data_IF_921543719787
#
_entry.id   IF_921543719787
#
_cell.length_a   1.000
_cell.length_b   1.000
_cell.length_c   1.000
_cell.angle_alpha   90.00
_cell.angle_beta   90.00
_cell.angle_gamma   90.00
#
_symmetry.space_group_name_H-M   'P 1'
#
loop_
_entity.id
_entity.type
_entity.pdbx_description
1 polymer ?
#
# COMPACT_ATOMS: atom_id res chain seq x y z
N UNK A 1 18.58 -25.12 -61.12
CA UNK A 1 19.85 -23.84 -61.86
C UNK A 1 19.37 -22.45 -61.63
N UNK A 2 20.00 -21.37 -60.65
CA UNK A 2 19.70 -19.77 -61.09
C UNK A 2 18.87 -19.42 -60.66
N UNK A 3 19.43 -18.43 -59.55
CA UNK A 3 18.72 -17.44 -59.53
C UNK A 3 17.74 -16.85 -57.98
N UNK A 4 19.24 -16.14 -56.80
CA UNK A 4 18.61 -15.68 -55.51
C UNK A 4 18.39 -14.25 -56.69
N UNK A 5 17.02 -13.55 -55.52
CA UNK A 5 16.72 -12.17 -55.24
C UNK A 5 15.47 -12.38 -54.37
N UNK A 6 15.11 -11.83 -53.40
CA UNK A 6 13.75 -11.39 -52.77
C UNK A 6 13.26 -11.65 -51.25
N UNK A 7 14.22 -11.42 -50.48
CA UNK A 7 13.83 -10.92 -49.01
C UNK A 7 12.83 -9.83 -48.58
N UNK A 8 12.16 -10.37 -47.64
CA UNK A 8 11.36 -9.59 -46.35
C UNK A 8 9.93 -8.75 -47.05
N UNK A 9 9.07 -9.43 -45.99
CA UNK A 9 7.37 -8.68 -45.88
C UNK A 9 6.16 -9.82 -45.24
N UNK A 10 5.94 -9.74 -44.43
CA UNK A 10 5.77 -9.09 -42.92
C UNK A 10 5.62 -9.73 -41.97
N UNK A 11 5.87 -9.38 -40.86
CA UNK A 11 5.01 -10.00 -39.43
C UNK A 11 4.41 -8.63 -39.03
N UNK A 12 3.18 -9.09 -38.45
CA UNK A 12 2.05 -8.36 -38.10
C UNK A 12 2.89 -8.23 -36.71
N UNK A 13 2.59 -6.75 -36.23
CA UNK A 13 2.52 -5.98 -34.91
C UNK A 13 1.08 -6.62 -34.33
N UNK A 14 1.27 -7.36 -33.01
CA UNK A 14 0.19 -7.70 -31.80
C UNK A 14 1.08 -6.72 -31.12
N UNK A 15 0.51 -5.64 -30.51
CA UNK A 15 0.60 -4.36 -29.58
C UNK A 15 0.61 -5.45 -28.03
N UNK A 16 1.07 -5.53 -27.24
CA UNK A 16 1.31 -5.76 -25.71
C UNK A 16 1.30 -4.62 -25.26
N UNK A 17 -0.08 -4.07 -24.65
CA UNK A 17 0.08 -3.28 -23.92
C UNK A 17 0.96 -3.05 -22.11
N UNK A 18 1.61 -2.66 -21.94
CA UNK A 18 2.18 -2.82 -20.37
C UNK A 18 1.95 -1.96 -19.57
N UNK A 19 1.32 -2.52 -18.73
CA UNK A 19 0.66 -2.48 -16.90
C UNK A 19 2.21 -2.42 -16.33
N UNK A 20 1.61 -1.39 -15.73
CA UNK A 20 3.11 -1.33 -15.11
C UNK A 20 3.40 -1.89 -13.45
N UNK A 21 3.68 -3.32 -14.10
CA UNK A 21 4.44 -3.76 -13.46
C UNK A 21 5.57 -3.98 -12.46
N UNK A 22 6.66 -3.97 -11.91
CA UNK A 22 7.75 -3.70 -11.21
C UNK A 22 8.53 -5.25 -11.82
N UNK A 23 7.79 -5.86 -12.34
CA UNK A 23 8.61 -7.38 -12.81
C UNK A 23 9.48 -6.88 -14.33
N UNK A 24 9.31 -5.82 -14.54
CA UNK A 24 9.54 -5.67 -16.12
C UNK A 24 11.12 -5.17 -15.70
N UNK A 25 11.09 -4.72 -14.94
CA UNK A 25 12.61 -4.07 -14.64
C UNK A 25 13.58 -5.41 -14.41
N UNK A 26 13.26 -6.81 -13.92
CA UNK A 26 14.17 -7.56 -13.84
C UNK A 26 14.59 -8.52 -15.05
N UNK A 27 13.75 -7.97 -16.08
CA UNK A 27 13.74 -8.91 -17.48
C UNK A 27 14.73 -8.19 -18.02
N UNK A 28 15.00 -6.93 -17.87
CA UNK A 28 16.44 -6.18 -18.36
C UNK A 28 17.52 -6.29 -18.06
N UNK A 29 17.56 -6.76 -16.25
CA UNK A 29 19.08 -6.89 -15.69
C UNK A 29 19.09 -8.16 -16.00
N UNK A 30 18.42 -9.52 -15.97
CA UNK A 30 18.35 -10.65 -16.22
C UNK A 30 19.12 -10.44 -17.90
N UNK A 31 18.66 -10.03 -18.68
CA UNK A 31 19.57 -9.80 -20.04
C UNK A 31 20.50 -9.57 -20.33
N UNK A 32 21.10 -8.49 -19.69
CA UNK A 32 22.66 -8.30 -19.63
C UNK A 32 23.42 -9.37 -19.19
N UNK A 33 23.05 -10.34 -18.08
CA UNK A 33 23.93 -11.31 -17.54
C UNK A 33 23.72 -12.39 -18.64
N UNK A 34 22.87 -12.53 -18.99
CA UNK A 34 22.95 -13.84 -19.71
C UNK A 34 23.74 -13.70 -21.27
N UNK A 35 23.82 -12.05 -21.57
CA UNK A 35 24.50 -12.20 -22.81
C UNK A 35 26.13 -12.39 -23.17
N UNK A 36 26.90 -12.49 -21.69
CA UNK A 36 28.20 -12.80 -21.63
C UNK A 36 27.70 -14.59 -22.20
N UNK A 37 27.10 -14.89 -21.02
CA UNK A 37 26.71 -16.66 -20.93
C UNK A 37 26.36 -17.37 -22.56
N UNK A 38 25.67 -16.32 -22.97
CA UNK A 38 24.78 -16.83 -24.56
C UNK A 38 26.20 -16.57 -25.09
N UNK A 39 26.96 -15.90 -25.43
CA UNK A 39 27.93 -15.23 -26.45
C UNK A 39 29.34 -16.21 -25.89
N UNK A 40 29.23 -16.92 -25.07
CA UNK A 40 29.83 -17.93 -24.78
C UNK A 40 29.62 -19.16 -25.55
N UNK A 41 28.18 -19.71 -25.74
CA UNK A 41 27.53 -20.25 -26.22
C UNK A 41 27.57 -20.06 -27.39
N UNK A 42 26.91 -18.85 -27.90
CA UNK A 42 27.16 -18.47 -29.37
C UNK A 42 28.83 -18.53 -29.87
N UNK A 43 29.57 -18.01 -29.27
CA UNK A 43 30.90 -18.24 -29.37
C UNK A 43 31.54 -19.31 -29.91
N UNK A 44 30.98 -20.58 -29.08
CA UNK A 44 31.11 -21.90 -29.32
C UNK A 44 30.88 -22.46 -30.60
N UNK A 45 29.79 -21.98 -31.06
CA UNK A 45 28.67 -22.06 -32.49
C UNK A 45 29.51 -21.84 -33.67
N UNK A 46 29.53 -20.21 -33.33
CA UNK A 46 29.81 -19.24 -34.51
C UNK A 46 31.24 -18.67 -34.60
N UNK A 47 32.05 -19.23 -34.07
CA UNK A 47 33.47 -19.11 -34.43
C UNK A 47 34.32 -18.80 -35.83
N UNK A 48 33.27 -19.88 -36.98
CA UNK A 48 33.88 -19.27 -37.92
C UNK A 48 33.24 -17.87 -38.80
N UNK A 49 32.49 -17.39 -38.46
CA UNK A 49 31.34 -16.00 -39.15
C UNK A 49 31.19 -14.85 -38.83
N UNK A 50 31.59 -14.34 -37.57
CA UNK A 50 31.35 -12.50 -38.36
C UNK A 50 32.17 -11.46 -37.56
N UNK A 51 33.12 -11.38 -38.45
CA UNK A 51 33.74 -10.04 -38.40
C UNK A 51 32.63 -9.57 -38.93
N UNK A 52 32.54 -8.03 -39.09
CA UNK A 52 31.64 -6.72 -39.55
C UNK A 52 30.50 -6.61 -39.26
N UNK A 53 29.79 -5.61 -38.69
CA UNK A 53 29.40 -4.35 -38.52
C UNK A 53 29.33 -3.51 -37.16
N UNK A 54 29.74 -2.09 -37.41
CA UNK A 54 29.41 -1.48 -36.52
C UNK A 54 28.46 -0.63 -36.56
N UNK A 55 27.29 0.08 -35.28
CA UNK A 55 27.20 1.15 -34.80
C UNK A 55 25.74 1.81 -35.44
N UNK A 56 25.03 2.78 -34.84
CA UNK A 56 24.64 3.27 -33.73
C UNK A 56 23.36 3.46 -33.57
N UNK A 57 22.67 4.10 -32.07
CA UNK A 57 21.63 5.25 -31.37
C UNK A 57 20.30 4.88 -32.23
N UNK A 58 19.24 5.72 -31.82
CA UNK A 58 19.24 6.40 -30.27
C UNK A 58 17.56 7.18 -30.43
N UNK A 59 17.39 7.51 -28.77
CA UNK A 59 15.94 8.71 -28.69
C UNK A 59 14.74 8.15 -28.00
N UNK A 60 14.59 9.30 -27.42
CA UNK A 60 13.80 9.63 -26.17
C UNK A 60 12.55 8.77 -25.35
N UNK A 61 12.06 9.80 -24.01
CA UNK A 61 11.03 9.51 -23.73
C UNK A 61 9.79 10.57 -24.40
N UNK A 62 9.17 10.15 -24.15
CA UNK A 62 7.45 11.13 -23.63
C UNK A 62 6.88 11.31 -22.24
N UNK A 63 7.31 12.76 -22.49
CA UNK A 63 6.29 13.38 -21.03
C UNK A 63 4.71 13.21 -20.88
N UNK A 64 3.85 13.07 -20.06
CA UNK A 64 2.80 12.77 -20.31
C UNK A 64 1.93 13.78 -19.52
N UNK A 65 1.39 14.97 -19.47
CA UNK A 65 0.63 15.43 -18.28
C UNK A 65 -0.44 15.13 -18.85
N UNK A 66 -1.67 14.86 -17.50
CA UNK A 66 -3.27 15.04 -18.09
C UNK A 66 -3.22 15.99 -16.55
N UNK A 67 -4.61 16.95 -16.87
CA UNK A 67 -5.27 18.33 -16.21
C UNK A 67 -6.41 17.60 -16.72
N UNK A 68 -7.57 17.76 -15.34
CA UNK A 68 -8.72 18.14 -16.04
C UNK A 68 -9.36 19.14 -14.63
N UNK A 69 -10.29 19.84 -15.11
CA UNK A 69 -10.90 21.10 -14.49
C UNK A 69 -11.45 20.30 -13.20
N UNK A 70 -12.02 21.09 -12.08
CA UNK A 70 -12.83 20.77 -11.45
C UNK A 70 -13.15 22.53 -10.43
N UNK A 71 -13.90 23.22 -10.64
CA UNK A 71 -13.58 24.99 -9.97
C UNK A 71 -14.77 24.49 -8.91
N UNK A 72 -13.44 25.31 -7.57
CA UNK A 72 -14.26 26.38 -6.43
C UNK A 72 -15.39 25.62 -6.00
N UNK A 73 -15.50 24.97 -4.63
CA UNK A 73 -15.88 25.45 -3.13
C UNK A 73 -14.80 24.98 -1.92
N UNK A 74 -14.60 26.12 -1.64
CA UNK A 74 -13.58 25.95 -0.82
C UNK A 74 -14.01 26.16 0.99
N UNK A 75 -13.75 24.74 1.47
CA UNK A 75 -14.79 24.61 2.87
C UNK A 75 -13.53 24.37 3.80
N UNK A 76 -13.29 24.87 4.90
CA UNK A 76 -12.38 24.88 6.15
C UNK A 76 -12.75 24.94 7.41
N UNK A 77 -12.42 23.98 8.12
CA UNK A 77 -11.72 23.61 9.13
C UNK A 77 -11.78 22.40 10.30
N UNK A 78 -10.50 22.08 11.26
CA UNK A 78 -10.33 21.45 12.51
C UNK A 78 -9.60 22.02 13.35
N UNK A 79 -10.21 21.85 14.56
CA UNK A 79 -9.27 21.88 16.02
C UNK A 79 -9.51 21.05 16.78
N UNK A 80 -7.98 20.26 17.25
CA UNK A 80 -7.77 21.05 18.62
C UNK A 80 -6.85 20.12 19.20
N UNK A 81 -5.45 20.53 19.96
CA UNK A 81 -4.98 19.89 20.75
C UNK A 81 -3.89 20.28 21.13
N UNK A 82 -3.23 21.55 21.90
CA UNK A 82 -2.07 21.72 22.83
C UNK A 82 -0.44 21.19 22.44
N UNK A 83 0.15 22.38 21.66
CA UNK A 83 1.36 22.77 21.17
C UNK A 83 1.95 22.54 20.66
N UNK A 84 1.68 23.22 19.32
CA UNK A 84 2.09 23.43 18.45
C UNK A 84 1.04 24.45 17.41
N UNK A 85 1.74 25.75 16.41
CA UNK A 85 1.20 26.66 16.42
C UNK A 85 -0.29 26.67 15.46
N UNK A 86 -0.74 27.56 15.40
CA UNK A 86 -2.25 27.79 14.61
C UNK A 86 -1.83 27.94 13.30
N UNK A 87 -2.49 26.76 12.31
CA UNK A 87 -2.57 26.59 11.09
C UNK A 87 -3.97 26.65 9.99
N UNK A 88 -4.09 27.58 9.61
CA UNK A 88 -4.99 27.54 8.80
C UNK A 88 -5.13 26.64 7.27
N UNK A 89 -5.93 25.60 6.99
CA UNK A 89 -5.63 25.00 5.62
C UNK A 89 -7.08 25.30 4.44
N UNK A 90 -6.46 25.69 3.70
CA UNK A 90 -7.70 25.62 2.68
C UNK A 90 -7.45 24.43 1.35
N UNK A 91 -8.38 23.91 1.03
CA UNK A 91 -8.58 23.21 -0.24
C UNK A 91 -8.47 23.61 -1.28
N UNK A 92 -7.07 23.62 -2.12
CA UNK A 92 -7.16 24.22 -3.43
C UNK A 92 -6.03 23.05 -4.47
N UNK A 93 -6.62 22.78 -5.38
CA UNK A 93 -6.59 22.06 -6.33
C UNK A 93 -6.36 20.43 -5.68
N UNK A 94 -6.96 20.18 -5.31
CA UNK A 94 -7.48 18.51 -4.84
C UNK A 94 -5.85 18.51 -3.19
N UNK A 95 -5.27 19.27 -3.26
CA UNK A 95 -4.17 19.40 -2.04
C UNK A 95 -4.67 20.17 -1.23
N UNK A 96 -4.43 19.73 0.23
CA UNK A 96 -4.40 20.70 1.71
C UNK A 96 -3.08 22.13 1.75
N UNK A 97 -3.60 23.04 1.72
CA UNK A 97 -2.57 23.98 1.51
C UNK A 97 -2.73 25.19 3.12
N UNK A 98 -1.71 25.44 3.51
CA UNK A 98 -1.19 25.96 4.41
C UNK A 98 -1.97 27.94 4.08
N UNK A 99 -2.54 28.38 4.71
CA UNK A 99 -3.24 29.73 4.16
C UNK A 99 -3.18 30.49 5.90
N UNK A 100 -3.04 32.08 5.58
CA UNK A 100 -2.95 33.01 6.30
C UNK A 100 -4.21 33.23 7.45
N UNK A 101 -4.17 33.68 8.85
CA UNK A 101 -5.42 34.31 9.20
C UNK A 101 -6.69 34.60 8.51
N UNK A 102 -5.63 36.22 7.70
CA UNK A 102 -6.51 37.16 7.09
C UNK A 102 -6.95 36.69 5.91
N UNK A 103 -6.09 35.95 5.02
CA UNK A 103 -6.97 35.43 4.37
C UNK A 103 -8.38 33.91 4.31
N UNK A 104 -8.27 33.44 5.27
CA UNK A 104 -8.98 32.47 6.15
C UNK A 104 -10.21 33.51 6.42
N UNK A 105 -9.76 34.63 7.08
CA UNK A 105 -11.55 35.31 7.41
C UNK A 105 -11.85 36.20 6.20
N UNK A 106 -11.63 36.67 4.99
CA UNK A 106 -11.81 36.65 3.43
C UNK A 106 -12.56 36.00 2.97
N UNK A 107 -12.48 34.87 3.27
CA UNK A 107 -13.08 33.85 2.78
C UNK A 107 -14.34 33.32 3.10
N UNK A 108 -14.56 33.51 4.64
CA UNK A 108 -15.77 33.79 5.49
C UNK A 108 -16.41 34.82 4.75
N UNK A 109 -16.04 35.89 4.28
CA UNK A 109 -16.87 36.70 3.72
C UNK A 109 -17.48 37.04 2.72
N UNK A 110 -17.40 35.56 2.07
CA UNK A 110 -18.00 34.96 0.61
C UNK A 110 -18.89 34.98 0.61
N UNK A 111 -19.90 35.90 0.31
CA UNK A 111 -21.71 35.81 -0.28
C UNK A 111 -22.36 35.47 0.38
N UNK A 112 -22.90 37.08 1.31
CA UNK A 112 -23.89 36.87 1.28
C UNK A 112 -25.35 37.27 -0.49
N UNK A 113 -25.18 35.90 -0.82
CA UNK A 113 -26.04 35.57 -1.88
C UNK A 113 -26.98 34.27 -1.58
N UNK A 114 -27.91 34.45 -1.02
CA UNK A 114 -29.47 33.98 -0.66
C UNK A 114 -30.07 34.53 0.11
N UNK A 115 -31.39 34.77 -0.31
CA UNK A 115 -32.32 35.26 1.19
C UNK A 115 -32.92 34.18 1.67
N UNK A 116 -32.09 33.52 2.26
CA UNK A 116 -32.46 32.46 3.52
C UNK A 116 -32.87 32.78 4.36
N UNK A 117 -34.37 31.89 4.47
CA UNK A 117 -35.38 32.18 5.57
C UNK A 117 -34.94 32.45 7.41
N UNK A 118 -35.03 33.32 7.69
CA UNK A 118 -35.17 34.07 9.05
C UNK A 118 -35.51 33.17 10.18
N UNK A 119 -35.18 32.50 10.75
CA UNK A 119 -36.68 31.38 11.70
C UNK A 119 -36.38 31.96 12.94
N UNK A 120 -36.33 33.38 13.27
CA UNK A 120 -36.63 34.40 14.75
C UNK A 120 -36.19 33.54 15.88
N UNK A 121 -34.90 32.86 15.61
CA UNK A 121 -34.07 32.48 16.86
C UNK A 121 -34.92 31.01 17.49
N UNK A 122 -35.91 30.11 16.19
CA UNK A 122 -36.38 29.01 16.56
C UNK A 122 -35.77 28.06 16.95
N UNK A 123 -35.79 27.62 18.58
CA UNK A 123 -35.12 26.28 19.31
C UNK A 123 -34.94 25.46 18.53
N UNK A 124 -33.61 24.83 17.84
CA UNK A 124 -33.47 23.48 17.00
C UNK A 124 -32.81 22.51 17.90
N UNK A 125 -33.57 21.32 18.09
CA UNK A 125 -32.67 20.38 18.94
C UNK A 125 -31.74 19.47 18.03
N UNK A 126 -30.44 18.93 18.58
CA UNK A 126 -30.03 17.99 17.94
C UNK A 126 -29.46 17.24 19.07
N UNK A 127 -29.63 15.84 18.88
CA UNK A 127 -29.16 14.72 19.93
C UNK A 127 -27.43 14.25 18.92
N UNK A 128 -26.60 14.08 19.73
CA UNK A 128 -25.06 13.88 19.74
C UNK A 128 -24.58 12.40 20.63
N UNK A 129 -23.84 11.96 20.32
CA UNK A 129 -23.06 10.84 20.79
C UNK A 129 -21.33 11.35 20.89
N UNK A 130 -20.84 10.87 22.04
CA UNK A 130 -19.42 10.80 21.83
C UNK A 130 -18.44 9.66 20.50
N UNK A 131 -18.50 10.45 19.78
CA UNK A 131 -17.88 9.83 18.62
C UNK A 131 -16.67 10.22 17.60
N UNK A 132 -15.71 10.10 17.98
CA UNK A 132 -14.26 10.28 17.32
C UNK A 132 -13.95 11.86 17.41
N UNK A 133 -13.71 11.85 15.84
CA UNK A 133 -13.31 13.85 15.98
C UNK A 133 -14.59 14.41 15.20
N UNK A 134 -15.93 13.58 15.28
CA UNK A 134 -17.21 14.33 14.56
C UNK A 134 -17.83 14.83 15.92
N UNK A 135 -18.05 14.21 16.99
CA UNK A 135 -18.58 14.85 17.93
C UNK A 135 -18.03 14.80 19.33
N UNK A 136 -17.96 14.81 20.53
CA UNK A 136 -17.34 15.02 21.69
C UNK A 136 -18.36 16.19 22.63
N UNK A 137 -19.07 15.20 23.42
CA UNK A 137 -19.57 16.00 24.69
C UNK A 137 -19.83 15.84 26.10
N UNK A 138 -19.41 16.84 26.49
CA UNK A 138 -19.44 16.50 28.21
C UNK A 138 -20.34 15.89 28.94
N UNK A 139 -19.90 15.44 29.84
CA UNK A 139 -21.20 14.59 30.72
C UNK A 139 -22.50 15.47 31.13
N UNK A 140 -23.53 15.38 30.92
CA UNK A 140 -24.25 16.21 31.45
C UNK A 140 -24.60 16.63 32.80
N UNK A 141 -24.47 17.82 33.20
CA UNK A 141 -24.28 18.16 35.09
C UNK A 141 -26.44 17.73 35.08
N UNK A 142 -26.12 17.76 36.62
CA UNK A 142 -27.51 17.70 37.11
C UNK A 142 -28.85 18.52 36.22
N UNK A 143 -28.55 19.41 35.94
CA UNK A 143 -30.10 20.22 35.13
C UNK A 143 -29.70 19.46 33.97
N UNK A 144 -29.07 18.56 33.39
CA UNK A 144 -29.26 18.42 31.88
C UNK A 144 -28.37 19.33 30.62
N UNK A 145 -27.59 20.28 31.48
CA UNK A 145 -26.73 21.10 30.68
C UNK A 145 -25.43 20.51 30.15
N UNK A 146 -24.62 20.96 28.79
CA UNK A 146 -23.40 20.19 28.46
C UNK A 146 -22.83 21.36 28.71
N UNK A 147 -21.48 20.87 30.13
CA UNK A 147 -20.41 21.93 29.69
C UNK A 147 -19.45 22.68 28.89
N UNK A 148 -19.49 21.70 27.56
CA UNK A 148 -18.87 21.87 26.69
C UNK A 148 -19.53 20.31 25.41
N UNK A 149 -19.39 21.09 24.47
CA UNK A 149 -19.30 20.26 23.04
C UNK A 149 -18.55 20.71 22.05
N UNK A 150 -17.70 19.54 21.45
CA UNK A 150 -16.73 19.84 20.11
C UNK A 150 -16.97 18.53 19.25
N UNK A 151 -16.51 18.78 18.39
CA UNK A 151 -16.27 17.94 17.11
C UNK A 151 -16.43 18.80 15.73
N UNK A 152 -16.05 18.39 14.49
CA UNK A 152 -16.65 18.86 13.50
C UNK A 152 -18.16 19.06 13.12
N UNK A 153 -18.79 18.24 12.94
CA UNK A 153 -19.87 17.80 12.60
C UNK A 153 -21.04 18.70 13.25
N UNK A 154 -20.65 18.68 14.29
CA UNK A 154 -21.64 19.69 15.63
C UNK A 154 -21.45 21.30 15.71
N UNK A 155 -19.83 20.98 15.23
CA UNK A 155 -19.50 22.56 14.91
C UNK A 155 -19.90 23.20 13.55
N UNK A 156 -20.18 22.49 12.30
CA UNK A 156 -20.54 22.82 11.23
C UNK A 156 -21.79 22.86 11.01
N UNK A 157 -22.91 22.05 12.15
CA UNK A 157 -24.17 22.25 11.88
C UNK A 157 -24.36 23.55 12.84
N UNK A 158 -23.67 24.21 13.84
CA UNK A 158 -23.74 25.44 14.57
C UNK A 158 -23.93 26.08 13.83
N UNK A 159 -23.14 26.32 13.22
CA UNK A 159 -22.55 27.12 11.24
C UNK A 159 -23.82 27.53 10.54
N UNK A 160 -24.47 26.52 10.39
CA UNK A 160 -25.74 26.55 9.54
C UNK A 160 -26.86 26.56 10.35
N UNK A 161 -27.15 26.19 11.59
CA UNK A 161 -28.07 27.00 12.26
C UNK A 161 -28.03 28.56 12.30
N UNK A 162 -26.95 28.90 12.84
CA UNK A 162 -26.58 30.49 12.81
C UNK A 162 -26.78 31.49 11.63
N UNK A 163 -26.81 30.50 10.66
CA UNK A 163 -26.67 31.47 9.53
C UNK A 163 -28.08 31.56 8.77
N UNK A 164 -29.28 30.85 9.20
CA UNK A 164 -30.80 30.88 9.31
C UNK A 164 -31.07 31.11 10.51
N UNK A 165 -30.51 31.92 11.21
CA UNK A 165 -30.92 32.76 12.53
C UNK A 165 -31.82 31.44 13.59
N UNK A 166 -31.21 30.59 13.88
CA UNK A 166 -31.69 29.22 14.22
C UNK A 166 -30.90 28.84 15.38
N UNK A 167 -31.32 28.60 17.00
CA UNK A 167 -30.70 28.66 18.07
C UNK A 167 -30.52 27.06 18.73
N UNK A 168 -29.35 26.44 18.15
CA UNK A 168 -29.64 25.43 18.34
C UNK A 168 -29.14 24.76 19.54
N UNK A 169 -29.76 23.42 20.40
CA UNK A 169 -29.34 22.96 21.42
C UNK A 169 -29.20 21.42 21.15
N UNK A 170 -28.13 21.18 22.26
CA UNK A 170 -27.53 19.89 21.89
C UNK A 170 -27.71 18.82 23.31
N UNK A 171 -28.90 17.37 22.79
CA UNK A 171 -28.45 16.90 23.89
C UNK A 171 -27.83 15.38 23.72
N UNK A 172 -27.51 14.89 24.70
CA UNK A 172 -26.77 13.83 24.69
C UNK A 172 -27.47 12.32 24.11
N UNK A 173 -27.52 11.80 23.73
CA UNK A 173 -27.60 10.29 23.22
C UNK A 173 -27.09 9.44 24.29
N UNK A 174 -27.74 8.70 24.65
CA UNK A 174 -27.24 7.29 25.75
C UNK A 174 -26.25 6.12 24.85
N UNK A 175 -27.15 6.13 23.76
CA UNK A 175 -26.70 4.74 22.70
C UNK A 175 -26.47 5.06 21.28
N UNK A 176 -26.42 4.49 20.30
CA UNK A 176 -26.62 4.14 18.73
C UNK A 176 -27.37 3.15 19.03
N UNK A 177 -28.27 3.16 17.52
CA UNK A 177 -29.45 2.53 17.37
C UNK A 177 -29.18 1.19 16.56
N UNK A 178 -29.94 0.48 16.71
CA UNK A 178 -29.57 -0.86 16.08
C UNK A 178 -31.15 -1.59 15.09
N UNK A 179 -31.08 -1.76 14.45
CA UNK A 179 -32.38 -2.39 13.36
C UNK A 179 -32.52 -4.09 13.34
N UNK A 180 -33.45 -4.40 13.33
CA UNK A 180 -33.61 -5.53 12.18
C UNK A 180 -33.32 -5.27 11.14
N UNK A 181 -33.71 -6.70 10.34
CA UNK A 181 -32.65 -6.68 9.10
C UNK A 181 -34.09 -6.32 8.35
N UNK A 182 -35.20 -6.18 9.02
CA UNK A 182 -36.82 -5.66 8.49
C UNK A 182 -36.93 -4.35 8.40
N UNK A 183 -35.97 -3.44 8.68
CA UNK A 183 -35.71 -1.66 9.21
C UNK A 183 -36.71 -1.65 10.30
N UNK A 184 -36.87 -2.55 11.30
CA UNK A 184 -37.54 -1.75 12.38
C UNK A 184 -36.40 -1.42 13.45
N UNK A 185 -36.45 -0.49 14.38
CA UNK A 185 -35.70 -0.33 14.90
C UNK A 185 -36.28 -1.13 16.36
N UNK A 186 -34.52 -1.79 16.81
CA UNK A 186 -34.53 -2.90 17.90
C UNK A 186 -34.21 -2.41 19.11
N UNK A 187 -33.16 -0.99 19.13
CA UNK A 187 -32.94 -0.34 20.35
C UNK A 187 -32.85 0.96 19.64
N UNK A 188 -33.57 1.99 20.54
CA UNK A 188 -33.60 3.26 20.27
C UNK A 188 -32.01 4.16 20.47
N UNK A 189 -31.64 4.51 19.67
CA UNK A 189 -30.77 5.57 20.11
C UNK A 189 -30.30 6.77 19.45
N UNK A 190 -28.98 7.20 19.18
CA UNK A 190 -29.05 8.73 18.44
C UNK A 190 -30.47 9.14 17.55
N UNK A 191 -30.34 7.81 16.12
CA UNK A 191 -30.97 8.40 14.83
C UNK A 191 -32.49 8.17 15.05
N UNK A 192 -33.11 7.19 16.51
CA UNK A 192 -33.95 7.16 16.60
C UNK A 192 -35.00 8.14 17.39
N UNK A 193 -34.24 8.95 18.19
CA UNK A 193 -34.28 10.04 18.64
C UNK A 193 -34.97 10.84 17.52
N UNK A 194 -34.33 11.03 16.40
CA UNK A 194 -34.77 11.77 15.29
C UNK A 194 -35.92 11.46 14.29
N UNK A 195 -36.10 10.17 14.36
CA UNK A 195 -37.07 9.75 13.77
C UNK A 195 -38.31 9.27 14.55
N UNK A 196 -38.67 9.74 15.78
CA UNK A 196 -39.27 9.83 16.77
C UNK A 196 -40.20 10.86 17.09
N UNK A 197 -39.31 11.93 16.76
CA UNK A 197 -39.57 13.42 16.41
C UNK A 197 -39.02 14.11 18.00
N UNK A 198 -38.39 13.24 18.88
CA UNK A 198 -38.17 13.61 19.39
C UNK A 198 -36.81 14.73 19.43
N UNK A 199 -36.07 14.84 18.89
CA UNK A 199 -34.92 15.81 18.45
C UNK A 199 -35.10 16.01 17.18
N UNK A 200 -34.75 17.76 16.36
CA UNK A 200 -34.59 17.76 15.08
C UNK A 200 -33.89 17.64 14.31
N UNK A 201 -32.90 17.27 14.52
CA UNK A 201 -31.90 16.25 14.01
C UNK A 201 -30.95 15.19 14.82
N UNK A 202 -30.12 14.66 14.22
CA UNK A 202 -29.26 13.47 14.79
C UNK A 202 -27.90 13.52 14.15
N UNK A 203 -27.10 13.92 14.95
CA UNK A 203 -25.29 13.98 14.42
C UNK A 203 -24.55 13.16 15.55
N UNK A 204 -23.05 12.82 14.56
CA UNK A 204 -22.49 11.73 15.17
C UNK A 204 -21.54 11.13 15.02
N UNK A 205 -21.19 11.23 13.67
CA UNK A 205 -20.86 10.35 12.47
C UNK A 205 -21.87 9.65 11.85
N UNK A 206 -23.41 9.43 11.80
CA UNK A 206 -23.87 8.55 11.61
C UNK A 206 -23.36 8.32 9.72
N UNK A 207 -23.52 6.99 10.00
CA UNK A 207 -23.00 6.27 8.65
C UNK A 207 -24.19 5.88 7.44
N UNK A 208 -24.08 6.18 6.28
CA UNK A 208 -25.34 5.69 5.65
C UNK A 208 -25.57 4.09 5.58
N UNK A 209 -26.84 3.57 5.95
CA UNK A 209 -27.17 2.06 5.75
C UNK A 209 -28.20 2.26 5.05
N UNK A 210 -28.61 0.90 4.48
CA UNK A 210 -30.00 0.42 3.31
C UNK A 210 -31.05 0.71 4.29
N UNK A 211 -30.93 -0.11 5.24
CA UNK A 211 -32.16 -0.18 6.37
C UNK A 211 -32.44 1.42 7.13
N UNK A 212 -31.80 2.52 6.77
CA UNK A 212 -32.83 3.91 6.63
C UNK A 212 -33.19 4.67 5.54
N UNK A 213 -33.02 4.17 4.17
CA UNK A 213 -33.83 4.64 3.08
C UNK A 213 -35.34 4.37 3.30
N UNK A 214 -35.84 5.29 3.34
CA UNK A 214 -37.26 5.69 3.43
C UNK A 214 -37.64 5.50 5.08
N UNK A 215 -36.77 5.64 6.22
CA UNK A 215 -36.97 6.06 7.51
C UNK A 215 -37.00 7.45 7.89
N UNK A 216 -35.81 7.89 7.78
CA UNK A 216 -35.30 9.32 7.95
C UNK A 216 -34.50 9.73 6.46
N UNK A 217 -35.06 10.47 6.35
CA UNK A 217 -34.29 11.85 5.52
C UNK A 217 -33.02 12.59 6.22
N UNK A 218 -31.93 11.72 5.59
CA UNK A 218 -30.34 12.18 5.57
C UNK A 218 -29.78 13.21 4.30
N UNK A 219 -29.19 14.38 5.16
CA UNK A 219 -28.39 15.37 4.44
C UNK A 219 -27.36 14.70 3.43
N UNK A 220 -27.04 15.26 2.19
CA UNK A 220 -26.37 14.85 1.53
C UNK A 220 -24.67 14.19 1.81
N UNK A 221 -24.46 13.14 1.62
CA UNK A 221 -23.07 12.64 2.22
C UNK A 221 -21.55 13.83 1.94
N UNK A 222 -21.55 14.10 2.58
CA UNK A 222 -20.30 15.50 3.25
C UNK A 222 -19.04 14.81 2.79
N UNK A 223 -19.02 13.60 2.52
CA UNK A 223 -17.67 12.53 3.06
C UNK A 223 -17.57 11.45 2.84
N UNK A 224 -16.78 11.37 2.17
CA UNK A 224 -16.64 9.39 1.76
C UNK A 224 -15.00 8.84 2.82
N UNK A 225 -15.72 7.87 3.73
CA UNK A 225 -15.11 7.37 4.15
C UNK A 225 -14.39 5.94 4.00
N UNK A 226 -13.12 5.52 4.60
CA UNK A 226 -12.80 4.17 4.38
C UNK A 226 -12.27 3.21 5.98
N UNK A 227 -13.12 2.24 6.59
CA UNK A 227 -12.83 1.39 7.59
C UNK A 227 -11.13 0.63 6.88
N UNK A 228 -10.61 0.39 8.02
CA UNK A 228 -9.09 0.01 7.76
C UNK A 228 -8.76 -0.74 8.75
N UNK A 229 -7.75 -1.53 8.97
CA UNK A 229 -7.03 -2.16 10.01
C UNK A 229 -5.86 -1.46 10.27
N UNK A 230 -5.74 -1.84 11.58
CA UNK A 230 -4.41 -1.34 12.41
C UNK A 230 -3.49 -2.60 12.44
N UNK A 231 -2.60 -2.77 11.76
CA UNK A 231 -1.83 -4.08 11.87
C UNK A 231 -0.45 -4.14 12.44
N UNK A 232 0.09 -4.75 12.90
CA UNK A 232 1.52 -4.84 13.68
C UNK A 232 2.11 -4.25 12.30
N UNK A 233 3.28 -3.70 12.82
CA UNK A 233 4.58 -3.50 11.88
C UNK A 233 5.33 -4.24 11.47
N UNK A 234 5.25 -5.25 10.21
CA UNK A 234 6.62 -5.77 10.44
C UNK A 234 7.76 -5.85 10.52
N UNK A 235 8.62 -6.98 11.21
CA UNK A 235 9.56 -7.04 12.28
C UNK A 235 10.68 -7.09 10.80
N UNK A 236 12.18 -6.94 11.50
CA UNK A 236 13.23 -6.74 10.57
C UNK A 236 13.37 -8.36 10.86
N UNK A 237 13.65 -9.18 9.48
CA UNK A 237 13.80 -10.44 9.39
C UNK A 237 15.63 -10.05 9.95
N UNK A 238 15.43 -11.43 10.97
CA UNK A 238 17.17 -11.85 11.04
C UNK A 238 17.66 -11.99 10.21
N UNK A 239 19.09 -11.72 10.30
CA UNK A 239 20.04 -12.01 9.39
C UNK A 239 20.25 -13.88 8.71
N UNK A 240 20.02 -13.98 7.79
CA UNK A 240 19.65 -15.91 7.62
C UNK A 240 20.85 -15.86 6.00
N UNK A 241 21.79 -16.92 6.34
CA UNK A 241 22.75 -17.25 5.26
C UNK A 241 22.33 -17.63 4.23
N UNK A 242 20.91 -17.61 4.28
CA UNK A 242 20.15 -18.00 2.44
C UNK A 242 20.57 -16.52 1.91
N UNK A 243 20.71 -15.53 2.27
CA UNK A 243 20.42 -14.09 1.85
C UNK A 243 21.77 -14.02 0.61
N UNK A 244 23.09 -14.69 1.07
CA UNK A 244 23.97 -14.75 0.33
C UNK A 244 23.69 -15.77 -1.35
N UNK A 245 22.86 -16.29 -1.21
CA UNK A 245 22.40 -17.41 -2.39
C UNK A 245 20.66 -16.57 -2.69
N UNK A 246 20.28 -15.63 -2.47
CA UNK A 246 19.37 -14.67 -3.04
C UNK A 246 20.12 -13.57 -3.53
N UNK A 247 21.44 -13.22 -4.04
CA UNK A 247 21.95 -12.37 -5.03
C UNK A 247 21.81 -12.40 -5.91
N UNK A 248 21.79 -13.85 -6.46
CA UNK A 248 21.18 -14.49 -8.09
C UNK A 248 20.07 -14.87 -7.98
N UNK A 249 19.62 -14.81 -9.09
CA UNK A 249 18.44 -15.98 -9.12
C UNK A 249 18.77 -17.56 -9.53
N UNK A 250 17.98 -18.35 -9.20
CA UNK A 250 17.95 -19.70 -9.07
C UNK A 250 18.81 -20.23 -10.73
N UNK A 251 18.47 -19.52 -11.49
CA UNK A 251 18.37 -19.39 -13.13
C UNK A 251 20.06 -19.24 -13.24
N UNK A 252 21.02 -18.18 -12.69
CA UNK A 252 21.97 -17.80 -13.29
C UNK A 252 23.15 -19.09 -12.18
N UNK A 253 22.09 -19.35 -10.85
CA UNK A 253 23.18 -20.29 -10.36
C UNK A 253 23.61 -21.51 -11.21
N UNK A 254 22.24 -21.95 -11.94
CA UNK A 254 22.71 -23.14 -12.28
C UNK A 254 23.69 -22.66 -13.62
N UNK A 255 23.38 -21.75 -14.64
CA UNK A 255 24.24 -21.43 -15.46
C UNK A 255 25.61 -21.33 -14.75
N UNK A 256 26.09 -20.66 -13.78
CA UNK A 256 27.29 -21.02 -13.45
C UNK A 256 27.67 -22.23 -12.98
N UNK A 257 26.91 -23.15 -12.45
CA UNK A 257 27.18 -24.24 -12.74
C UNK A 257 27.66 -24.93 -13.80
N UNK A 258 27.11 -25.16 -14.85
CA UNK A 258 26.55 -25.86 -16.16
C UNK A 258 28.02 -24.97 -16.42
N UNK A 259 28.30 -23.49 -16.52
CA UNK A 259 29.47 -23.48 -17.28
C UNK A 259 31.21 -23.70 -16.21
N UNK A 260 31.00 -23.61 -15.41
CA UNK A 260 32.06 -24.13 -14.41
C UNK A 260 32.24 -25.55 -15.04
N UNK A 261 31.50 -26.51 -15.89
CA UNK A 261 31.08 -28.11 -16.38
C UNK A 261 31.95 -27.74 -17.93
N UNK A 262 31.44 -26.91 -18.63
CA UNK A 262 31.49 -26.91 -20.23
C UNK A 262 32.67 -26.11 -20.36
N UNK A 263 33.61 -25.57 -19.50
CA UNK A 263 34.52 -24.78 -20.07
C UNK A 263 35.52 -25.52 -19.83
N UNK A 264 36.18 -26.54 -18.81
CA UNK A 264 36.80 -27.42 -18.42
C UNK A 264 36.60 -28.47 -19.96
N UNK A 265 35.59 -28.72 -19.98
CA UNK A 265 35.52 -29.43 -20.92
C UNK A 265 35.78 -29.08 -22.48
N UNK A 266 35.68 -27.92 -22.81
CA UNK A 266 36.18 -27.71 -23.96
C UNK A 266 37.37 -27.00 -23.95
N UNK A 267 38.14 -26.98 -22.64
CA UNK A 267 39.48 -26.53 -23.01
C UNK A 267 40.12 -27.93 -22.65
N UNK A 268 39.68 -28.95 -22.20
CA UNK A 268 40.14 -30.40 -22.31
C UNK A 268 39.81 -31.40 -24.39
N UNK A 269 38.90 -30.56 -24.43
CA UNK A 269 38.52 -30.96 -25.84
C UNK A 269 39.43 -30.28 -26.81
N UNK A 270 39.69 -29.06 -26.58
CA UNK A 270 40.54 -28.32 -27.80
C UNK A 270 42.34 -28.58 -27.64
N UNK A 271 42.91 -29.59 -26.38
CA UNK A 271 43.98 -29.56 -26.31
C UNK A 271 43.63 -31.16 -26.90
N UNK A 272 42.93 -32.01 -26.91
CA UNK A 272 43.07 -32.90 -27.39
C UNK A 272 43.03 -33.15 -28.85
N UNK A 273 42.25 -32.02 -29.88
CA UNK A 273 42.47 -31.77 -31.11
C UNK A 273 43.38 -31.19 -31.90
N UNK A 274 44.36 -30.56 -30.62
CA UNK A 274 45.66 -30.05 -31.40
C UNK A 274 46.28 -31.07 -31.41
N UNK A 275 47.02 -31.13 -32.19
CA UNK A 275 48.49 -31.74 -32.26
C UNK A 275 49.84 -32.00 -31.79
N UNK A 276 49.61 -30.99 -31.06
CA UNK A 276 50.74 -30.70 -29.75
C UNK A 276 51.11 -30.81 -28.55
N UNK A 277 52.31 -31.91 -28.74
CA UNK A 277 52.43 -32.79 -27.41
C UNK A 277 52.69 -32.02 -26.36
N UNK A 278 53.57 -30.69 -26.52
CA UNK A 278 53.41 -29.51 -25.07
C UNK A 278 52.73 -28.98 -24.21
N UNK A 279 51.38 -28.90 -24.96
CA UNK A 279 50.02 -28.69 -24.60
C UNK A 279 49.48 -29.96 -24.38
N UNK A 280 49.20 -31.10 -24.82
CA UNK A 280 48.75 -32.11 -23.89
C UNK A 280 49.18 -33.03 -22.68
N UNK A 281 50.54 -32.53 -22.37
CA UNK A 281 51.12 -32.49 -21.09
C UNK A 281 50.57 -32.05 -19.93
N UNK A 282 50.18 -30.69 -20.10
CA UNK A 282 49.76 -29.67 -18.81
C UNK A 282 48.36 -29.84 -18.91
N UNK A 283 47.62 -30.30 -19.58
CA UNK A 283 46.27 -30.56 -19.39
C UNK A 283 45.47 -31.71 -19.21
N UNK A 284 46.81 -32.65 -19.25
CA UNK A 284 46.04 -34.63 -19.00
C UNK A 284 45.03 -34.81 -17.71
N UNK A 285 45.16 -34.14 -16.60
CA UNK A 285 44.22 -34.16 -15.56
C UNK A 285 43.25 -33.40 -15.46
N UNK A 286 42.18 -34.25 -15.87
CA UNK A 286 40.42 -33.33 -15.38
C UNK A 286 40.52 -32.74 -14.45
N UNK A 287 41.11 -33.01 -13.24
CA UNK A 287 40.77 -32.44 -11.70
C UNK A 287 41.67 -30.98 -11.76
N UNK A 288 43.11 -30.95 -12.29
CA UNK A 288 43.33 -29.53 -12.45
C UNK A 288 43.18 -28.88 -13.89
N UNK A 289 42.43 -29.10 -14.47
CA UNK A 289 41.65 -28.05 -15.20
C UNK A 289 40.65 -27.41 -14.76
N UNK A 290 39.63 -28.21 -14.04
CA UNK A 290 38.90 -28.01 -13.02
C UNK A 290 39.01 -27.01 -11.61
N UNK A 291 39.60 -27.36 -11.34
CA UNK A 291 40.08 -26.24 -10.09
C UNK A 291 40.85 -24.93 -10.81
N UNK A 292 41.68 -24.59 -12.13
CA UNK A 292 42.16 -23.93 -12.52
C UNK A 292 40.87 -23.26 -12.96
N UNK A 293 40.04 -23.46 -14.00
CA UNK A 293 38.49 -22.75 -14.02
C UNK A 293 38.09 -21.96 -12.90
N UNK A 294 37.75 -23.25 -11.44
CA UNK A 294 37.09 -22.37 -10.75
C UNK A 294 38.32 -21.40 -9.82
N UNK A 295 39.47 -21.47 -10.00
CA UNK A 295 40.54 -20.41 -9.33
C UNK A 295 40.48 -19.23 -10.05
N UNK A 296 40.54 -19.69 -11.49
CA UNK A 296 39.87 -18.27 -12.14
C UNK A 296 38.32 -17.30 -11.47
N UNK A 297 37.74 -17.94 -11.83
CA UNK A 297 36.06 -17.45 -11.46
C UNK A 297 36.22 -16.89 -9.61
N UNK A 298 36.88 -17.77 -8.97
CA UNK A 298 37.45 -16.94 -7.72
C UNK A 298 38.45 -16.06 -8.00
N UNK A 299 38.95 -15.43 -8.78
CA UNK A 299 40.07 -14.59 -9.21
C UNK A 299 41.50 -14.58 -8.27
N UNK A 300 41.18 -15.80 -8.03
CA UNK A 300 42.71 -16.16 -7.16
C UNK A 300 43.92 -16.30 -8.61
N UNK A 301 45.02 -15.14 -8.29
CA UNK A 301 46.08 -15.03 -9.45
C UNK A 301 46.52 -16.45 -9.99
N UNK A 302 47.09 -16.53 -11.15
CA UNK A 302 47.36 -17.85 -11.59
C UNK A 302 48.97 -17.97 -12.19
N UNK A 303 49.54 -18.63 -12.26
CA UNK A 303 50.79 -19.21 -12.33
C UNK A 303 50.75 -18.89 -14.03
N UNK A 304 51.67 -17.96 -15.06
CA UNK A 304 51.81 -17.61 -16.46
C UNK A 304 51.58 -19.10 -16.74
N UNK A 305 50.58 -18.96 -18.17
CA UNK A 305 50.49 -20.34 -18.61
C UNK A 305 50.76 -19.97 -19.84
N UNK A 306 51.23 -20.67 -21.11
CA UNK A 306 51.60 -20.37 -22.59
C UNK A 306 50.27 -20.92 -23.24
N UNK A 307 49.40 -19.90 -23.22
CA UNK A 307 48.18 -20.34 -24.53
C UNK A 307 48.50 -20.05 -25.94
N UNK A 308 48.15 -20.60 -26.22
CA UNK A 308 48.39 -20.70 -27.82
C UNK A 308 47.59 -21.01 -28.48
N UNK A 309 46.75 -20.35 -29.53
CA UNK A 309 45.52 -20.53 -30.92
C UNK A 309 44.30 -20.51 -30.33
N UNK A 310 43.45 -21.52 -30.45
CA UNK A 310 41.93 -21.35 -30.11
C UNK A 310 41.51 -21.32 -28.41
N UNK A 311 42.46 -21.53 -27.65
CA UNK A 311 42.46 -21.30 -26.20
C UNK A 311 42.54 -19.99 -25.87
N UNK A 312 43.47 -19.00 -26.98
CA UNK A 312 43.50 -17.71 -25.81
C UNK A 312 41.46 -17.32 -26.19
N UNK A 313 41.06 -17.29 -26.49
CA UNK A 313 40.08 -16.41 -26.86
C UNK A 313 38.67 -17.36 -25.42
N UNK A 314 38.97 -18.67 -26.03
CA UNK A 314 38.09 -19.16 -24.77
C UNK A 314 38.61 -18.90 -23.38
N UNK A 315 39.76 -18.67 -22.86
CA UNK A 315 40.67 -18.08 -21.76
C UNK A 315 39.88 -16.61 -21.28
N UNK A 316 40.07 -15.65 -22.52
CA UNK A 316 39.58 -14.31 -22.38
C UNK A 316 38.14 -14.07 -22.11
N UNK A 317 37.25 -14.91 -23.25
CA UNK A 317 35.86 -14.88 -22.42
C UNK A 317 35.56 -15.16 -21.16
N UNK A 318 36.19 -16.35 -20.80
CA UNK A 318 36.00 -16.76 -19.33
C UNK A 318 36.68 -15.91 -18.45
N UNK A 319 37.59 -15.94 -18.73
CA UNK A 319 38.25 -14.30 -17.45
C UNK A 319 36.94 -13.09 -17.42
N UNK A 320 36.85 -12.90 -18.59
CA UNK A 320 35.83 -11.56 -18.83
C UNK A 320 34.37 -11.94 -18.06
N UNK A 321 33.98 -12.85 -18.73
CA UNK A 321 32.84 -13.28 -17.57
C UNK A 321 32.87 -13.43 -16.23
N UNK A 322 34.28 -13.97 -15.84
CA UNK A 322 34.16 -14.14 -14.08
C UNK A 322 34.41 -12.67 -13.90
N UNK A 323 34.75 -11.87 -14.47
CA UNK A 323 35.28 -10.67 -13.90
C UNK A 323 33.70 -9.15 -13.74
N UNK A 324 32.93 -9.99 -14.87
CA UNK A 324 31.42 -9.14 -14.74
C UNK A 324 30.32 -9.85 -13.67
N UNK A 325 30.84 -11.03 -13.50
CA UNK A 325 29.86 -11.72 -12.51
C UNK A 325 30.07 -11.64 -11.28
N UNK A 326 31.96 -11.27 -10.45
CA UNK A 326 32.09 -11.11 -9.72
C UNK A 326 31.85 -9.43 -9.33
N UNK A 327 32.08 -8.48 -10.32
CA UNK A 327 31.23 -7.01 -10.24
C UNK A 327 29.82 -7.21 -9.97
N UNK A 328 29.33 -7.57 -10.83
CA UNK A 328 27.64 -7.74 -9.73
C UNK A 328 27.11 -8.64 -8.90
N UNK A 329 28.00 -9.97 -8.80
CA UNK A 329 27.94 -10.35 -7.38
C UNK A 329 28.21 -9.28 -6.03
N UNK A 330 29.50 -8.55 -6.27
CA UNK A 330 29.27 -7.81 -5.17
C UNK A 330 28.44 -6.75 -5.01
N UNK A 331 27.89 -5.65 -6.22
CA UNK A 331 27.30 -4.89 -6.33
C UNK A 331 25.58 -5.20 -5.63
N UNK A 332 25.38 -6.51 -6.15
CA UNK A 332 24.02 -6.61 -5.47
C UNK A 332 23.92 -7.37 -3.89
N UNK A 333 24.69 -8.04 -3.61
CA UNK A 333 25.37 -8.24 -2.25
C UNK A 333 25.49 -6.63 -1.22
N UNK A 334 26.19 -6.04 -1.94
CA UNK A 334 26.31 -4.49 -0.99
C UNK A 334 24.61 -3.80 -0.90
N UNK A 335 23.89 -3.43 -2.36
CA UNK A 335 22.53 -3.42 -2.28
C UNK A 335 22.07 -4.32 -0.94
N UNK A 336 22.12 -5.60 -1.25
CA UNK A 336 20.93 -6.24 -0.37
C UNK A 336 21.25 -6.13 1.75
N UNK A 337 22.53 -5.74 1.74
CA UNK A 337 23.46 -5.37 3.15
C UNK A 337 22.44 -4.48 3.63
N UNK A 338 22.40 -3.00 2.66
CA UNK A 338 21.81 -1.86 2.97
C UNK A 338 20.55 -1.78 3.28
N UNK A 339 19.15 -2.62 2.70
CA UNK A 339 18.01 -2.71 2.51
C UNK A 339 17.98 -3.81 3.21
N UNK A 340 17.13 -3.12 4.94
CA UNK A 340 16.81 -3.89 5.87
C UNK A 340 15.64 -5.25 5.20
N UNK A 341 15.51 -6.15 5.08
CA UNK A 341 14.56 -7.39 4.57
C UNK A 341 13.59 -6.98 6.23
N UNK A 342 12.13 -6.92 5.80
CA UNK A 342 10.95 -6.96 6.75
C UNK A 342 10.50 -8.32 6.81
N UNK A 343 9.54 -8.79 7.77
CA UNK A 343 8.31 -9.62 7.43
C UNK A 343 7.72 -9.15 6.22
N UNK A 344 7.23 -10.34 5.83
CA UNK A 344 6.13 -10.03 4.23
C UNK A 344 4.75 -9.77 5.20
N UNK A 345 4.05 -8.49 4.49
CA UNK A 345 2.98 -7.70 5.03
C UNK A 345 2.03 -8.43 4.43
N UNK A 346 0.49 -8.43 5.54
CA UNK A 346 -0.36 -9.03 4.84
C UNK A 346 -1.14 -8.09 3.57
N UNK A 347 -1.39 -8.91 3.01
CA UNK A 347 -1.96 -7.65 1.51
C UNK A 347 -3.36 -8.13 1.29
N UNK A 348 -3.72 -9.36 1.67
CA UNK A 348 -5.15 -9.72 1.39
C UNK A 348 -5.77 -10.12 2.74
N UNK A 349 -7.37 -9.87 2.95
CA UNK A 349 -8.02 -10.66 4.21
C UNK A 349 -7.67 -12.12 3.98
N UNK A 350 -7.33 -13.44 3.33
CA UNK A 350 -6.84 -14.44 3.21
C UNK A 350 -5.74 -14.66 4.27
N UNK A 351 -4.75 -13.59 3.94
CA UNK A 351 -3.67 -13.51 4.77
C UNK A 351 -3.60 -13.35 6.22
N UNK A 352 -4.76 -12.37 6.43
CA UNK A 352 -5.08 -12.67 7.63
C UNK A 352 -5.95 -13.43 8.34
N UNK A 353 -6.74 -14.08 7.57
CA UNK A 353 -7.50 -14.85 8.30
C UNK A 353 -6.30 -15.98 8.47
N UNK A 354 -5.28 -16.76 7.60
CA UNK A 354 -4.02 -17.89 7.49
C UNK A 354 -3.28 -17.22 8.66
N UNK A 355 -2.73 -16.12 8.68
CA UNK A 355 -2.07 -15.71 9.79
C UNK A 355 -2.38 -16.09 11.48
N UNK A 356 -3.81 -16.03 11.06
CA UNK A 356 -4.71 -16.30 12.41
C UNK A 356 -4.81 -14.89 13.13
N UNK A 357 -5.03 -14.08 12.63
CA UNK A 357 -5.23 -13.00 12.67
C UNK A 357 -6.95 -12.52 13.22
N UNK A 358 -7.02 -11.99 14.74
CA UNK A 358 -8.37 -11.32 15.22
C UNK A 358 -8.83 -9.92 15.13
N UNK A 359 -9.73 -9.64 15.19
CA UNK A 359 -10.18 -8.24 15.18
C UNK A 359 -11.33 -8.00 16.31
N UNK A 360 -11.13 -6.31 16.72
CA UNK A 360 -12.17 -6.14 17.56
C UNK A 360 -12.82 -5.14 17.39
N UNK A 361 -13.87 -4.47 18.35
CA UNK A 361 -14.08 -3.27 18.77
C UNK A 361 -14.30 -3.06 20.53
N UNK A 362 -14.12 -1.96 21.09
CA UNK A 362 -14.98 -1.72 22.18
C UNK A 362 -16.08 -1.15 22.23
N UNK A 363 -16.71 -0.74 20.85
CA UNK A 363 -17.90 -0.20 20.31
C UNK A 363 -18.68 -0.85 19.66
N UNK A 364 -19.48 -1.39 19.81
CA UNK A 364 -20.58 -2.30 19.16
C UNK A 364 -19.93 -3.72 18.42
N UNK A 365 -21.20 -4.72 19.03
CA UNK A 365 -21.79 -5.85 18.25
C UNK A 365 -22.50 -5.60 17.29
N UNK A 366 -23.23 -4.83 17.53
CA UNK A 366 -24.70 -4.45 17.10
C UNK A 366 -24.47 -3.56 15.51
N UNK A 367 -23.55 -2.70 15.69
CA UNK A 367 -23.01 -1.93 14.20
C UNK A 367 -22.52 -2.96 13.19
N UNK A 368 -21.11 -3.59 13.88
CA UNK A 368 -20.83 -4.57 12.74
C UNK A 368 -21.14 -5.78 11.84
N UNK A 369 -21.74 -6.72 13.16
CA UNK A 369 -22.76 -7.77 12.76
C UNK A 369 -24.22 -7.31 11.78
N UNK A 370 -24.71 -6.03 11.58
CA UNK A 370 -25.46 -5.60 10.93
C UNK A 370 -24.81 -4.89 9.76
N UNK A 371 -23.37 -4.68 9.53
CA UNK A 371 -22.66 -3.98 8.29
C UNK A 371 -21.97 -5.14 7.49
N UNK A 372 -22.36 -6.55 7.86
CA UNK A 372 -21.61 -7.50 6.89
C UNK A 372 -22.75 -8.55 6.65
N UNK A 373 -23.48 -8.66 5.94
CA UNK A 373 -24.75 -9.49 5.15
C UNK A 373 -24.18 -10.74 4.71
N UNK A 374 -25.81 -11.70 5.12
CA UNK A 374 -25.36 -12.97 4.75
C UNK A 374 -24.52 -13.32 3.16
N UNK A 375 -25.30 -12.05 2.13
CA UNK A 375 -24.67 -12.34 0.85
C UNK A 375 -23.09 -12.07 0.53
N UNK A 376 -22.32 -12.28 1.82
CA UNK A 376 -21.04 -12.15 1.58
C UNK A 376 -20.11 -13.61 1.43
N UNK A 377 -18.85 -13.59 0.56
CA UNK A 377 -18.06 -14.30 0.19
C UNK A 377 -17.92 -15.02 1.45
N UNK A 378 -17.65 -16.79 1.16
CA UNK A 378 -16.86 -17.23 2.33
C UNK A 378 -15.90 -17.01 2.98
N UNK A 379 -14.74 -15.91 2.52
CA UNK A 379 -13.81 -15.38 2.92
C UNK A 379 -13.95 -14.39 4.57
N UNK A 380 -15.14 -13.18 3.38
CA UNK A 380 -15.82 -12.77 4.64
C UNK A 380 -16.48 -12.75 5.51
N UNK A 381 -17.23 -14.14 5.71
CA UNK A 381 -17.64 -14.53 6.34
C UNK A 381 -16.80 -15.32 7.71
N UNK A 382 -16.25 -16.21 7.27
CA UNK A 382 -14.78 -16.46 8.17
C UNK A 382 -13.98 -15.53 9.05
N UNK A 383 -13.95 -14.37 8.11
CA UNK A 383 -13.25 -13.67 8.95
C UNK A 383 -14.34 -12.82 10.17
N UNK A 384 -15.21 -12.54 9.35
CA UNK A 384 -16.33 -11.78 10.36
C UNK A 384 -17.00 -12.70 11.39
N UNK A 385 -17.46 -13.47 11.55
CA UNK A 385 -17.87 -14.99 12.49
C UNK A 385 -17.04 -15.92 12.80
N UNK A 386 -15.66 -15.81 12.05
CA UNK A 386 -14.68 -16.83 12.51
C UNK A 386 -13.43 -15.75 13.93
N UNK A 387 -13.52 -14.64 13.46
CA UNK A 387 -12.35 -13.79 13.61
C UNK A 387 -12.15 -12.63 14.54
N UNK A 388 -13.55 -12.27 14.90
CA UNK A 388 -14.20 -11.19 15.25
C UNK A 388 -14.03 -11.72 16.74
N UNK A 389 -13.68 -10.75 17.53
CA UNK A 389 -13.72 -11.03 18.99
C UNK A 389 -14.55 -9.26 19.81
N UNK A 390 -15.30 -10.04 20.51
CA UNK A 390 -15.61 -8.20 21.04
C UNK A 390 -14.61 -8.49 22.52
N UNK A 391 -14.68 -6.62 22.50
CA UNK A 391 -13.95 -6.80 23.83
C UNK A 391 -14.96 -5.41 24.31
N UNK A 392 -14.80 -5.53 25.80
CA UNK A 392 -15.90 -4.78 26.61
C UNK A 392 -15.95 -4.12 27.13
N UNK A 393 -13.77 -3.41 27.11
CA UNK A 393 -13.05 -2.34 27.62
C UNK A 393 -12.55 -2.30 27.03
N UNK A 394 -11.91 -0.83 27.09
CA UNK A 394 -10.70 -0.26 26.22
C UNK A 394 -9.06 -0.51 26.92
N UNK A 395 -9.06 -1.38 28.06
CA UNK A 395 -8.22 -2.00 28.93
C UNK A 395 -7.59 -3.42 28.18
N UNK A 396 -8.82 -3.72 27.67
CA UNK A 396 -9.01 -5.23 27.45
C UNK A 396 -8.32 -5.21 25.79
N UNK A 397 -9.18 -3.87 24.79
CA UNK A 397 -8.34 -4.21 23.96
C UNK A 397 -7.25 -3.53 23.59
N UNK A 398 -6.31 -2.94 24.59
CA UNK A 398 -5.18 -2.76 24.36
C UNK A 398 -4.40 -3.82 24.75
N UNK A 399 -5.08 -4.76 25.63
CA UNK A 399 -4.52 -5.90 25.99
C UNK A 399 -4.06 -6.79 25.09
N UNK A 400 -5.02 -7.18 24.16
CA UNK A 400 -5.11 -7.76 23.39
C UNK A 400 -4.00 -7.27 22.13
N UNK A 401 -4.29 -6.10 22.20
CA UNK A 401 -3.23 -5.57 20.78
C UNK A 401 -1.60 -5.57 21.12
N UNK A 402 -1.66 -5.71 22.73
CA UNK A 402 0.01 -6.01 22.84
C UNK A 402 0.60 -7.60 22.53
N UNK A 403 -0.30 -8.29 22.43
CA UNK A 403 -0.50 -9.81 21.70
C UNK A 403 0.25 -10.20 20.39
N UNK A 404 0.03 -8.48 19.38
CA UNK A 404 0.19 -8.05 17.97
C UNK A 404 -0.16 -9.19 17.01
N UNK A 405 -1.71 -10.10 17.40
CA UNK A 405 -2.58 -10.38 16.80
C UNK A 405 -3.77 -9.96 16.81
N UNK A 406 -4.36 -8.88 17.22
CA UNK A 406 -5.19 -8.71 17.39
C UNK A 406 -5.42 -7.27 16.74
N UNK A 407 -6.02 -7.09 15.76
CA UNK A 407 -6.35 -5.90 14.71
C UNK A 407 -7.45 -4.67 15.35
N UNK A 408 -7.26 -3.46 15.13
CA UNK A 408 -8.04 -2.23 15.70
C UNK A 408 -8.66 -1.85 14.91
N UNK A 409 -9.75 -1.91 14.38
CA UNK A 409 -10.86 -0.70 12.95
C UNK A 409 -10.48 0.54 13.30
N UNK A 410 -10.78 1.42 12.51
CA UNK A 410 -10.47 2.67 12.32
C UNK A 410 -11.20 2.91 11.17
N UNK A 411 -11.24 4.61 11.14
CA UNK A 411 -11.89 5.17 10.05
C UNK A 411 -10.38 5.94 9.47
N UNK A 412 -10.73 5.34 7.74
CA UNK A 412 -9.36 6.36 7.02
C UNK A 412 -10.48 7.91 6.49
N UNK A 413 -10.24 9.22 6.31
CA UNK A 413 -10.90 10.15 5.59
C UNK A 413 -10.09 10.68 5.30
N UNK A 414 -9.85 10.66 3.82
CA UNK A 414 -8.63 11.17 3.54
C UNK A 414 -7.57 10.24 2.83
N UNK A 415 -6.50 10.96 3.85
CA UNK A 415 -5.24 10.74 4.79
C UNK A 415 -5.08 10.27 6.05
N UNK A 416 -6.10 10.76 6.85
CA UNK A 416 -6.11 10.56 8.14
C UNK A 416 -6.57 9.21 8.69
N UNK A 417 -6.35 9.44 10.15
CA UNK A 417 -6.56 8.03 10.26
C UNK A 417 -7.11 7.88 11.56
N UNK A 418 -8.67 7.81 12.27
CA UNK A 418 -9.19 8.25 13.58
C UNK A 418 -9.88 6.63 13.89
N UNK A 419 -9.54 6.94 15.23
CA UNK A 419 -10.28 5.66 16.11
C UNK A 419 -12.05 6.02 16.26
N UNK A 420 -12.65 4.59 16.21
CA UNK A 420 -14.18 4.81 16.30
C UNK A 420 -14.33 5.28 17.41
N UNK A 421 -13.12 5.05 18.55
CA UNK A 421 -13.77 5.71 20.56
C UNK A 421 -12.53 6.41 20.77
N UNK A 422 -12.65 7.08 21.81
CA UNK A 422 -12.08 7.40 23.16
C UNK A 422 -12.26 6.32 23.97
N UNK A 423 -10.93 5.76 24.92
CA UNK A 423 -9.98 6.74 24.73
C UNK A 423 -9.47 6.11 23.67
N UNK A 424 -7.85 6.99 23.44
CA UNK A 424 -6.73 6.68 22.26
C UNK A 424 -6.14 5.58 22.84
N UNK A 425 -5.53 4.26 22.39
CA UNK A 425 -4.40 3.48 23.15
C UNK A 425 -3.28 4.15 22.81
N UNK A 426 -2.15 3.88 24.12
CA UNK A 426 -0.65 4.45 23.97
C UNK A 426 -0.13 4.54 22.95
N UNK A 427 0.36 5.53 23.31
CA UNK A 427 1.69 6.20 22.06
C UNK A 427 2.41 4.96 21.77
N UNK A 428 3.19 4.71 22.86
CA UNK A 428 4.42 2.94 23.05
C UNK A 428 4.07 2.10 21.80
N UNK A 429 2.52 1.80 22.34
CA UNK A 429 1.92 0.85 21.27
C UNK A 429 1.26 1.29 20.30
N UNK A 430 0.86 2.40 19.70
CA UNK A 430 0.64 2.90 18.63
C UNK A 430 1.89 3.10 17.70
N UNK A 431 2.89 3.14 17.52
CA UNK A 431 4.12 2.80 17.04
C UNK A 431 4.73 1.98 16.65
N UNK A 432 4.14 0.20 17.42
CA UNK A 432 4.04 -0.58 16.88
C UNK A 432 3.47 -1.36 15.86
N UNK A 433 2.49 -0.46 14.89
CA UNK A 433 1.69 -0.78 14.40
C UNK A 433 1.75 0.26 13.25
N UNK A 434 1.03 -0.05 12.41
CA UNK A 434 0.92 0.75 10.95
C UNK A 434 -0.66 0.24 10.50
N UNK A 435 -1.46 1.33 9.77
CA UNK A 435 -2.22 1.25 8.91
C UNK A 435 -2.39 0.39 7.68
N UNK A 436 -3.33 -0.59 7.57
CA UNK A 436 -3.30 -1.33 6.73
C UNK A 436 -3.44 -0.38 5.37
N UNK A 437 -3.25 -0.89 3.83
CA UNK A 437 -3.54 -0.11 2.53
C UNK A 437 -4.62 -0.66 2.10
N UNK A 438 -5.37 -1.29 2.12
CA UNK A 438 -6.27 -1.80 2.08
C UNK A 438 -7.90 -1.07 2.55
N UNK A 439 -8.53 -0.37 1.86
CA UNK A 439 -10.02 -0.23 2.20
C UNK A 439 -10.45 -1.97 2.40
N UNK A 440 -11.43 -2.04 4.01
CA UNK A 440 -12.05 -3.20 3.44
C UNK A 440 -13.54 -3.01 3.21
N UNK A 441 -13.51 -1.60 4.07
CA UNK A 441 -15.31 -0.72 3.90
C UNK A 441 -15.36 0.74 3.32
N UNK A 442 -16.03 0.98 2.10
CA UNK A 442 -16.45 2.25 1.96
C UNK A 442 -17.25 2.77 2.72
N UNK A 443 -17.83 3.91 3.29
CA UNK A 443 -18.99 4.66 4.06
C UNK A 443 -18.99 5.57 3.36
N UNK A 444 -20.44 6.33 3.59
CA UNK A 444 -20.81 7.96 3.46
C UNK A 444 -21.68 8.10 4.88
N UNK A 445 -20.75 8.92 4.88
CA UNK A 445 -20.85 10.05 6.38
C UNK A 445 -21.95 10.85 6.03
N UNK A 446 -23.22 11.41 7.20
CA UNK A 446 -24.07 12.92 6.62
C UNK A 446 -24.47 12.79 8.18
N UNK A 447 -25.74 13.55 8.29
CA UNK A 447 -26.70 14.28 8.89
C UNK A 447 -28.05 13.31 8.93
N UNK A 448 -28.59 13.32 10.12
CA UNK A 448 -29.49 12.56 9.71
C UNK A 448 -30.91 13.75 10.50
N UNK A 449 -32.19 14.15 9.76
CA UNK A 449 -33.23 14.31 10.31
C UNK A 449 -34.11 14.14 9.66
N UNK A 450 -35.47 14.69 10.51
CA UNK A 450 -37.06 14.59 10.24
C UNK A 450 -37.95 15.72 9.52
N UNK A 451 -38.68 15.86 8.20
CA UNK A 451 -39.05 17.14 8.02
C UNK A 451 -40.58 17.15 8.37
#
# INVERSE_FOLDING_TARGET
MGGLRGVTSGLQCVQLQTDGSPAASSLHQELVLYLPLAYMAVQAILCPWLLLHDSPSSVQRPSGKISHYFNRSTFLWVSELRGVEEKYLTFENESLKEINETTAASIFQIKKLINLPHYKQKIFTIATNNFSVYSQVAQPDENDNLKWTKGFQLMYLFLLCESVGLRPIVTKAVRWDSFYKNGTIKWHGLQSEAITGNVDAAVGGIWYRAEMVGVSDILPPWERGCFRYLIPRPKRKNFDWTLFLGVFGNWVWVLIVVSIIVVPLTLMLTTKLSLNPELERNYKSLGYTFFFVISVLVQVPQVRQDWRGVQVPIFYSWMWATMVLAAAFSGSLSAMLVIPSYEDRPKNLRDLIDRGYTYGSPYSSSGYVTIFDDDMSDVWKAWTYGRFRLSKTFEETVERMKTGKFLVTGEMVQDTFFFLGSPLPPEDLLQKFEINKQCHQNFLSGYDYVQ
#
